data_IF_500103711240
#
_entry.id   IF_500103711240
#
_cell.length_a   1.000
_cell.length_b   1.000
_cell.length_c   1.000
_cell.angle_alpha   90.00
_cell.angle_beta   90.00
_cell.angle_gamma   90.00
#
_symmetry.space_group_name_H-M   'P 1'
#
loop_
_entity.id
_entity.type
_entity.pdbx_description
1 polymer ?
#
# COMPACT_ATOMS: atom_id res chain seq x y z
N UNK A 1 -4.68 -36.20 -65.96
CA UNK A 1 -4.83 -35.99 -64.70
C UNK A 1 -3.48 -35.27 -63.93
N UNK A 2 -2.60 -35.41 -64.57
CA UNK A 2 -1.06 -35.36 -63.83
C UNK A 2 -0.79 -33.48 -63.98
N UNK A 3 -1.46 -32.71 -65.01
CA UNK A 3 -1.16 -31.34 -65.33
C UNK A 3 -2.13 -30.43 -64.38
N UNK A 4 -3.12 -30.98 -63.27
CA UNK A 4 -4.19 -30.79 -62.77
C UNK A 4 -3.38 -30.65 -61.35
N UNK A 5 -2.36 -31.29 -60.70
CA UNK A 5 -1.93 -31.71 -59.39
C UNK A 5 -1.17 -30.17 -59.40
N UNK A 6 -0.08 -30.91 -60.34
CA UNK A 6 1.11 -29.95 -60.99
C UNK A 6 0.52 -28.32 -60.54
N UNK A 7 -0.44 -28.03 -61.15
CA UNK A 7 -0.91 -26.31 -61.32
C UNK A 7 -1.48 -26.24 -59.89
N UNK A 8 -1.62 -26.89 -58.74
CA UNK A 8 -2.48 -26.71 -57.80
C UNK A 8 -1.66 -26.60 -56.49
N UNK A 9 -0.61 -27.33 -56.91
CA UNK A 9 1.02 -27.17 -56.33
C UNK A 9 1.58 -26.16 -55.95
N UNK A 10 1.62 -25.60 -57.26
CA UNK A 10 2.38 -24.64 -57.80
C UNK A 10 1.56 -23.02 -56.76
N UNK A 11 0.39 -23.63 -56.57
CA UNK A 11 -0.50 -21.84 -56.31
C UNK A 11 -0.61 -22.13 -54.83
N UNK A 12 -0.49 -23.25 -54.37
CA UNK A 12 -0.47 -23.57 -52.96
C UNK A 12 1.23 -23.13 -52.33
N UNK A 13 2.00 -23.28 -53.18
CA UNK A 13 3.64 -22.68 -52.86
C UNK A 13 3.94 -21.54 -52.96
N UNK A 14 3.13 -20.81 -53.73
CA UNK A 14 3.26 -19.42 -54.00
C UNK A 14 2.72 -18.85 -52.83
N UNK A 15 1.35 -19.02 -52.32
CA UNK A 15 0.24 -18.81 -51.02
C UNK A 15 0.97 -18.70 -49.90
N UNK A 16 1.88 -20.10 -49.67
CA UNK A 16 3.14 -20.33 -48.60
C UNK A 16 4.02 -19.08 -48.89
N UNK A 17 4.57 -18.88 -49.59
CA UNK A 17 5.62 -17.80 -49.86
C UNK A 17 4.95 -16.40 -49.54
N UNK A 18 3.97 -15.83 -50.44
CA UNK A 18 3.63 -14.91 -49.91
C UNK A 18 2.92 -14.60 -48.27
N UNK A 19 2.16 -15.78 -47.86
CA UNK A 19 2.19 -15.56 -46.20
C UNK A 19 3.33 -15.44 -45.74
N UNK A 20 4.79 -16.09 -45.88
CA UNK A 20 5.81 -16.33 -45.51
C UNK A 20 6.59 -15.13 -45.45
N UNK A 21 6.14 -13.81 -46.55
CA UNK A 21 7.32 -12.88 -46.52
C UNK A 21 6.15 -11.66 -45.88
N UNK A 22 4.45 -12.10 -45.34
CA UNK A 22 3.74 -11.37 -44.67
C UNK A 22 4.40 -11.25 -43.33
N UNK A 23 3.90 -12.49 -42.96
CA UNK A 23 4.71 -13.00 -41.76
C UNK A 23 6.23 -12.42 -40.93
N UNK A 24 7.26 -12.21 -42.29
CA UNK A 24 8.94 -11.63 -41.85
C UNK A 24 8.04 -10.00 -41.72
N UNK A 25 7.70 -9.79 -42.77
CA UNK A 25 7.29 -8.08 -42.36
C UNK A 25 6.71 -7.39 -41.03
N UNK A 26 5.65 -8.17 -40.77
CA UNK A 26 5.09 -8.14 -39.05
C UNK A 26 5.82 -8.64 -38.41
N UNK A 27 6.77 -9.50 -38.26
CA UNK A 27 7.73 -10.01 -37.20
C UNK A 27 8.79 -9.11 -37.06
N UNK A 28 9.68 -9.02 -38.37
CA UNK A 28 10.60 -8.60 -38.39
C UNK A 28 10.39 -6.90 -38.68
N UNK A 29 9.56 -6.44 -38.15
CA UNK A 29 9.64 -4.57 -38.04
C UNK A 29 10.83 -4.24 -37.57
N UNK A 30 11.25 -2.72 -37.98
CA UNK A 30 12.69 -2.20 -37.55
C UNK A 30 12.21 -1.67 -36.41
N UNK A 31 12.45 -1.48 -35.40
CA UNK A 31 12.29 -0.17 -34.53
C UNK A 31 12.82 0.98 -34.51
N UNK A 32 12.05 1.87 -33.81
CA UNK A 32 12.43 3.12 -33.52
C UNK A 32 13.53 3.04 -32.40
N UNK A 33 14.66 4.09 -32.57
CA UNK A 33 15.71 4.28 -31.79
C UNK A 33 14.89 4.85 -30.01
N UNK A 34 15.01 4.60 -29.18
CA UNK A 34 14.40 4.77 -27.88
C UNK A 34 15.02 6.43 -27.16
N UNK A 35 14.50 6.81 -26.57
CA UNK A 35 14.94 8.12 -26.17
C UNK A 35 16.57 7.96 -25.42
N UNK A 36 17.43 8.74 -24.54
CA UNK A 36 18.62 8.16 -24.32
C UNK A 36 18.16 8.32 -22.48
N UNK A 37 17.13 9.00 -22.22
CA UNK A 37 17.04 8.85 -20.88
C UNK A 37 16.14 7.28 -20.92
N UNK A 38 15.72 6.99 -21.56
CA UNK A 38 14.75 5.67 -21.04
C UNK A 38 16.01 4.93 -20.28
N UNK A 39 15.09 4.30 -19.47
CA UNK A 39 15.85 3.98 -18.18
C UNK A 39 15.76 1.97 -18.67
N UNK A 40 16.98 1.31 -18.84
CA UNK A 40 17.12 0.11 -19.13
C UNK A 40 16.81 -0.72 -17.85
N UNK A 41 16.11 -1.94 -18.30
CA UNK A 41 16.24 -2.69 -17.15
C UNK A 41 17.08 -3.67 -16.42
N UNK A 42 17.14 -3.78 -15.68
CA UNK A 42 18.38 -4.30 -14.67
C UNK A 42 17.88 -4.50 -13.42
N UNK A 43 18.03 -5.93 -12.40
CA UNK A 43 17.83 -6.63 -11.58
C UNK A 43 19.19 -6.42 -10.76
N UNK A 44 19.15 -6.38 -9.14
CA UNK A 44 19.84 -6.71 -7.92
C UNK A 44 20.40 -7.48 -8.61
N UNK A 45 22.18 -7.43 -8.76
CA UNK A 45 23.00 -8.80 -9.03
C UNK A 45 23.66 -9.30 -7.54
N UNK A 46 23.35 -10.69 -7.02
CA UNK A 46 23.88 -11.16 -5.92
C UNK A 46 25.05 -11.43 -5.94
N UNK A 47 25.82 -11.42 -6.88
CA UNK A 47 27.29 -11.39 -6.63
C UNK A 47 28.22 -10.62 -5.91
N UNK A 48 27.15 -9.55 -5.69
CA UNK A 48 28.07 -8.41 -4.80
C UNK A 48 27.50 -8.26 -3.66
N UNK A 49 27.10 -9.71 -2.95
CA UNK A 49 26.66 -10.09 -1.69
C UNK A 49 25.15 -10.04 -1.44
N UNK A 50 25.05 -9.59 -0.12
CA UNK A 50 23.28 -9.61 0.42
C UNK A 50 23.62 -7.97 1.01
N UNK A 51 23.06 -7.05 0.20
CA UNK A 51 22.81 -5.79 0.31
C UNK A 51 21.35 -5.25 0.39
N UNK A 52 20.56 -5.44 1.27
CA UNK A 52 18.95 -4.97 1.68
C UNK A 52 18.72 -3.33 0.63
N UNK A 53 19.19 -2.69 1.08
CA UNK A 53 19.48 -1.13 0.39
C UNK A 53 19.24 -1.48 -1.11
N UNK A 54 20.59 -1.85 -1.24
CA UNK A 54 21.26 -1.34 -2.59
C UNK A 54 20.03 -2.35 -3.76
N UNK A 55 19.50 -3.86 -2.88
CA UNK A 55 18.23 -4.47 -3.63
C UNK A 55 17.08 -4.01 -3.84
N UNK A 56 16.43 -3.03 -2.98
CA UNK A 56 15.51 -2.28 -3.13
C UNK A 56 15.68 -1.08 -3.59
N UNK A 57 16.68 -0.71 -3.84
CA UNK A 57 17.08 0.52 -4.87
C UNK A 57 17.01 -0.18 -6.04
N UNK A 58 17.73 -0.91 -6.30
CA UNK A 58 17.29 -1.52 -8.00
C UNK A 58 15.72 -1.85 -8.90
N UNK A 59 14.93 -2.02 -7.37
CA UNK A 59 12.97 -2.56 -7.99
C UNK A 59 12.59 -0.66 -8.66
N UNK A 60 13.06 -0.13 -8.77
CA UNK A 60 12.90 0.94 -10.06
C UNK A 60 13.15 0.78 -11.06
N UNK A 61 14.32 -0.15 -11.26
CA UNK A 61 14.85 -0.79 -12.83
C UNK A 61 14.47 -2.03 -12.56
N UNK A 62 13.61 -2.85 -12.13
CA UNK A 62 13.33 -4.47 -12.43
C UNK A 62 12.12 -4.52 -12.45
N UNK A 63 10.70 -3.35 -12.70
CA UNK A 63 9.72 -3.68 -14.07
C UNK A 63 8.71 -4.47 -12.57
N UNK A 64 7.11 -3.79 -13.35
CA UNK A 64 6.10 -4.59 -12.76
C UNK A 64 5.92 -3.46 -11.70
N UNK A 65 5.63 -4.38 -10.40
CA UNK A 65 5.09 -4.11 -9.41
C UNK A 65 6.72 -3.50 -8.28
N UNK A 66 7.73 -3.76 -8.60
CA UNK A 66 8.93 -3.43 -7.91
C UNK A 66 9.24 -1.83 -8.54
N UNK A 67 8.71 -1.56 -9.81
CA UNK A 67 8.81 -0.19 -10.27
C UNK A 67 7.61 0.45 -9.59
N UNK A 68 6.78 0.13 -9.37
CA UNK A 68 6.09 0.94 -8.98
C UNK A 68 6.43 1.44 -6.91
N UNK A 69 6.92 0.22 -6.21
CA UNK A 69 7.43 0.31 -4.79
C UNK A 69 8.90 1.82 -5.12
N UNK A 70 9.67 1.33 -6.01
CA UNK A 70 10.32 2.59 -6.26
C UNK A 70 10.02 4.29 -6.31
N UNK A 71 9.04 3.91 -7.48
CA UNK A 71 8.41 5.08 -7.77
C UNK A 71 7.99 5.75 -6.34
N UNK A 72 7.16 4.96 -5.40
CA UNK A 72 6.51 5.16 -4.11
C UNK A 72 7.80 5.49 -3.13
N UNK A 73 8.34 4.80 -3.24
CA UNK A 73 9.97 5.21 -2.14
C UNK A 73 10.31 6.74 -2.42
N UNK A 74 10.64 7.24 -3.83
CA UNK A 74 10.65 8.55 -4.04
C UNK A 74 9.79 9.04 -3.89
N UNK A 75 8.51 9.23 -4.08
CA UNK A 75 7.36 10.53 -4.24
C UNK A 75 8.07 10.50 -2.20
N UNK A 76 7.28 9.43 -1.80
CA UNK A 76 7.53 10.02 -0.38
C UNK A 76 8.62 10.57 0.38
N UNK A 77 9.77 10.59 0.02
CA UNK A 77 11.01 11.31 0.19
C UNK A 77 11.27 12.39 -0.70
N UNK A 78 10.22 13.04 -1.59
CA UNK A 78 9.77 14.17 -2.06
C UNK A 78 9.03 14.80 -0.93
N UNK A 79 7.96 14.34 -0.17
CA UNK A 79 7.13 14.91 0.63
C UNK A 79 7.83 14.90 1.64
N UNK A 80 8.40 14.51 2.57
CA UNK A 80 9.48 14.63 3.52
C UNK A 80 10.43 15.69 3.16
N UNK A 81 11.47 15.96 2.31
CA UNK A 81 11.98 16.78 1.76
C UNK A 81 11.82 18.15 1.92
N UNK A 82 10.06 17.83 0.90
CA UNK A 82 8.97 19.51 0.85
C UNK A 82 8.80 20.19 2.18
N UNK A 83 8.47 18.73 3.09
CA UNK A 83 8.08 19.09 4.27
C UNK A 83 9.04 20.17 5.07
N UNK A 84 10.86 19.43 5.23
CA UNK A 84 11.42 20.27 6.16
C UNK A 84 11.85 21.37 5.64
N UNK A 85 11.96 21.68 4.11
CA UNK A 85 11.61 23.20 3.99
C UNK A 85 11.04 24.44 5.20
N UNK A 86 11.54 25.41 4.96
CA UNK A 86 10.58 26.09 5.82
C UNK A 86 9.13 26.39 5.34
N UNK A 87 8.52 26.59 5.96
CA UNK A 87 6.84 27.25 5.84
C UNK A 87 7.24 28.41 5.09
N UNK A 88 6.46 28.93 3.74
CA UNK A 88 6.27 30.06 3.44
C UNK A 88 6.06 31.02 4.15
N UNK A 89 5.82 32.25 3.93
CA UNK A 89 5.15 33.45 5.01
C UNK A 89 3.47 33.39 4.82
N UNK A 90 3.50 33.14 3.25
CA UNK A 90 2.16 33.17 2.29
C UNK A 90 1.05 31.84 2.90
N UNK A 91 1.96 30.87 3.33
CA UNK A 91 0.76 29.88 3.54
C UNK A 91 0.66 29.72 5.23
N UNK A 92 1.45 31.26 6.12
CA UNK A 92 1.12 31.14 7.24
C UNK A 92 -0.31 31.33 8.00
N UNK A 93 -0.76 30.07 8.60
CA UNK A 93 -2.25 30.32 8.88
C UNK A 93 -2.61 31.19 10.35
N UNK A 94 -2.37 32.71 9.20
CA UNK A 94 -3.03 33.65 10.35
C UNK A 94 -4.54 33.90 11.20
N UNK A 95 -5.25 33.11 10.20
CA UNK A 95 -6.93 32.95 11.04
C UNK A 95 -6.73 31.72 12.21
N UNK A 96 -6.11 30.87 12.04
CA UNK A 96 -6.23 29.88 12.81
C UNK A 96 -5.84 29.40 14.20
N UNK A 97 -6.64 29.73 14.64
CA UNK A 97 -6.63 30.51 16.35
C UNK A 97 -6.02 28.92 17.37
N UNK A 98 -6.64 27.51 16.68
CA UNK A 98 -6.17 26.21 17.21
C UNK A 98 -4.51 25.66 16.92
N UNK A 99 -3.90 25.80 18.16
CA UNK A 99 -2.56 25.57 17.79
C UNK A 99 -2.25 24.28 17.41
N UNK A 100 -3.35 22.98 17.65
CA UNK A 100 -3.78 22.06 17.22
C UNK A 100 -3.91 21.65 15.72
N UNK A 101 -4.37 22.24 15.04
CA UNK A 101 -4.61 22.06 13.35
C UNK A 101 -3.70 23.25 12.67
N UNK A 102 -3.48 24.39 13.22
CA UNK A 102 -2.47 25.66 13.06
C UNK A 102 -1.63 24.60 11.67
N UNK A 103 -0.79 25.18 10.52
CA UNK A 103 -0.49 24.47 10.00
C UNK A 103 1.30 24.70 10.32
N UNK A 104 1.88 23.87 10.57
CA UNK A 104 3.53 23.46 11.18
C UNK A 104 4.25 23.26 10.07
N UNK A 105 4.41 23.18 8.74
CA UNK A 105 4.92 22.78 7.81
C UNK A 105 4.56 22.48 6.61
N UNK A 106 5.65 22.77 5.48
CA UNK A 106 5.49 23.43 4.45
C UNK A 106 4.96 22.03 3.38
N UNK A 107 4.72 20.77 3.94
CA UNK A 107 3.70 20.12 3.30
C UNK A 107 3.13 19.38 4.24
N UNK A 108 1.71 19.37 4.18
CA UNK A 108 0.62 18.38 5.12
C UNK A 108 0.69 17.30 4.44
N UNK A 109 0.77 16.07 5.56
CA UNK A 109 1.18 14.64 4.83
C UNK A 109 -0.19 13.95 5.87
N UNK A 110 -0.75 13.55 4.81
CA UNK A 110 -2.30 12.54 5.53
C UNK A 110 -2.12 11.16 5.24
N UNK A 111 -2.19 10.48 6.02
CA UNK A 111 -1.42 8.86 6.12
C UNK A 111 -3.48 8.16 6.44
N UNK A 112 -3.70 8.03 5.50
CA UNK A 112 -4.63 7.10 5.45
C UNK A 112 -4.72 5.76 5.42
N UNK A 113 -5.01 4.70 6.37
CA UNK A 113 -5.42 3.22 6.30
C UNK A 113 -6.60 2.43 6.82
N UNK A 114 -7.12 1.48 6.23
CA UNK A 114 -7.95 0.58 6.61
C UNK A 114 -7.98 -0.36 8.11
N UNK A 115 -8.95 -0.42 8.96
CA UNK A 115 -8.97 -1.13 10.21
C UNK A 115 -7.89 -2.40 10.03
N UNK A 116 -8.00 -3.05 8.63
CA UNK A 116 -7.08 -4.79 8.78
C UNK A 116 -5.35 -4.54 9.27
N UNK A 117 -4.97 -3.08 8.88
CA UNK A 117 -3.82 -2.81 9.10
C UNK A 117 -3.39 -2.82 10.25
N UNK A 118 -4.34 -2.17 11.51
CA UNK A 118 -3.76 -1.93 12.49
C UNK A 118 -4.21 -3.23 13.82
N UNK A 119 -5.17 -4.33 12.56
CA UNK A 119 -5.03 -5.80 13.39
C UNK A 119 -3.61 -6.49 12.58
N UNK A 120 -3.22 -6.27 11.82
CA UNK A 120 -1.70 -6.36 11.77
C UNK A 120 -0.47 -5.86 12.44
N UNK A 121 0.54 -6.56 12.58
CA UNK A 121 1.84 -5.75 12.62
C UNK A 121 2.25 -4.11 11.93
N UNK A 122 1.31 -3.94 10.90
CA UNK A 122 1.64 -2.55 10.47
C UNK A 122 1.34 -1.42 11.82
N UNK A 123 0.14 -1.71 12.36
CA UNK A 123 0.38 -1.05 13.79
C UNK A 123 1.21 -0.37 13.91
N UNK A 124 2.67 -1.12 14.63
CA UNK A 124 4.08 -0.47 15.06
C UNK A 124 4.23 0.41 14.03
N UNK A 125 4.67 0.09 12.73
CA UNK A 125 5.11 1.20 11.80
C UNK A 125 4.24 2.34 11.94
N UNK A 126 3.04 2.46 11.99
CA UNK A 126 2.19 3.54 11.57
C UNK A 126 2.41 4.19 13.23
N UNK A 127 2.25 3.86 14.10
CA UNK A 127 2.87 3.80 15.71
C UNK A 127 3.88 4.80 15.76
N UNK A 128 4.89 4.29 15.21
CA UNK A 128 6.55 4.94 14.45
C UNK A 128 5.81 6.37 13.58
N UNK A 129 5.53 6.47 12.69
CA UNK A 129 5.08 7.79 12.26
C UNK A 129 4.19 8.73 12.79
N UNK A 130 3.45 8.24 13.94
CA UNK A 130 2.72 9.15 14.29
C UNK A 130 3.53 9.27 15.67
N UNK A 131 4.24 8.82 15.97
CA UNK A 131 5.24 9.42 17.40
C UNK A 131 5.88 10.01 17.21
N UNK A 132 6.88 10.47 15.65
CA UNK A 132 8.27 10.99 15.00
C UNK A 132 7.49 12.23 14.68
N UNK A 133 6.20 12.35 14.67
CA UNK A 133 5.71 13.63 13.91
C UNK A 133 6.05 13.57 12.34
N UNK A 134 6.24 12.33 11.67
CA UNK A 134 6.12 12.03 10.65
C UNK A 134 4.88 12.61 9.31
N UNK A 135 3.62 12.11 9.86
CA UNK A 135 2.57 12.86 9.78
C UNK A 135 1.49 13.42 10.57
N UNK A 136 0.63 14.56 9.59
CA UNK A 136 0.02 15.67 9.96
C UNK A 136 -0.84 14.86 10.46
N UNK A 137 -2.13 14.34 9.76
CA UNK A 137 -3.36 14.07 9.47
C UNK A 137 -3.51 12.48 9.89
N UNK A 138 -4.68 11.51 10.19
CA UNK A 138 -4.75 10.27 10.17
C UNK A 138 -6.21 10.10 10.08
N UNK A 139 -6.38 9.40 8.58
CA UNK A 139 -7.46 8.98 8.51
C UNK A 139 -8.03 7.75 8.24
N UNK A 140 -8.96 6.62 9.20
CA UNK A 140 -8.92 6.08 9.24
C UNK A 140 -10.17 4.88 9.52
N UNK A 141 -10.59 4.22 9.30
CA UNK A 141 -12.29 3.81 10.43
C UNK A 141 -12.21 3.32 11.55
N UNK A 142 -13.40 3.24 12.49
CA UNK A 142 -13.21 2.45 13.67
C UNK A 142 -12.81 2.09 13.94
N UNK A 143 -12.50 0.24 13.29
CA UNK A 143 -11.29 -0.81 13.74
C UNK A 143 -10.54 -0.60 13.95
N UNK A 144 -9.56 0.71 13.19
CA UNK A 144 -8.62 0.69 13.17
C UNK A 144 -8.15 1.67 14.63
N UNK A 145 -9.05 2.37 14.69
CA UNK A 145 -9.05 3.23 16.26
C UNK A 145 -9.17 1.79 17.59
N UNK A 146 -10.27 1.52 17.38
CA UNK A 146 -10.54 0.51 18.91
C UNK A 146 -9.88 -0.54 18.48
N UNK A 147 -8.88 -1.38 17.55
CA UNK A 147 -7.85 -2.30 17.91
C UNK A 147 -6.76 -1.87 18.27
N UNK A 148 -6.18 -0.55 17.46
CA UNK A 148 -5.10 -0.14 18.46
C UNK A 148 -4.98 0.35 20.02
N UNK A 149 -6.19 0.19 20.53
CA UNK A 149 -6.71 0.52 22.37
C UNK A 149 -6.48 -0.93 22.61
N UNK A 150 -7.63 -1.66 22.10
CA UNK A 150 -7.71 -3.40 22.49
C UNK A 150 -6.45 -3.97 22.80
N UNK A 151 -5.21 -3.56 21.77
CA UNK A 151 -4.03 -3.88 21.79
C UNK A 151 -3.56 -3.90 22.76
N UNK A 152 -3.17 -2.55 23.65
CA UNK A 152 -2.99 -2.32 24.82
C UNK A 152 -3.17 -2.94 26.17
N UNK A 153 -4.19 -3.97 25.91
CA UNK A 153 -4.91 -4.92 26.78
C UNK A 153 -4.57 -6.10 26.85
N UNK A 154 -4.74 -6.66 25.51
CA UNK A 154 -4.67 -7.77 25.17
C UNK A 154 -3.98 -8.23 23.84
N UNK A 155 -3.20 -9.18 23.20
CA UNK A 155 -2.81 -9.45 21.90
C UNK A 155 -3.70 -10.10 20.98
N UNK A 156 -3.27 -9.84 19.77
CA UNK A 156 -3.73 -10.72 19.00
C UNK A 156 -2.94 -11.87 17.86
N UNK A 157 -3.76 -12.76 17.88
CA UNK A 157 -2.95 -14.21 17.70
C UNK A 157 -3.19 -14.38 16.20
N UNK A 158 -2.06 -15.26 15.60
CA UNK A 158 -1.91 -15.55 14.43
C UNK A 158 -2.95 -17.01 13.87
N UNK A 159 -3.15 -16.99 13.08
CA UNK A 159 -4.61 -18.08 12.94
C UNK A 159 -3.86 -18.22 11.23
N UNK A 160 -5.26 -18.81 10.54
CA UNK A 160 -5.11 -18.87 8.82
C UNK A 160 -6.68 -19.02 8.32
N UNK A 161 -6.71 -18.27 7.22
CA UNK A 161 -8.03 -18.08 6.65
C UNK A 161 -8.76 -19.06 6.45
N UNK A 162 -8.69 -20.44 6.32
CA UNK A 162 -9.30 -21.33 6.30
C UNK A 162 -10.08 -22.06 7.35
N UNK A 163 -9.94 -21.50 9.04
CA UNK A 163 -10.18 -21.59 10.09
C UNK A 163 -11.80 -21.77 9.84
N UNK A 164 -12.65 -22.93 10.01
CA UNK A 164 -14.00 -22.95 10.10
C UNK A 164 -14.61 -22.31 11.49
N UNK A 165 -15.51 -21.10 10.50
CA UNK A 165 -16.54 -20.19 11.25
C UNK A 165 -17.24 -20.40 12.54
N UNK A 166 -17.86 -21.84 12.48
CA UNK A 166 -18.64 -22.20 13.64
C UNK A 166 -17.86 -22.50 14.45
N UNK A 167 -17.08 -22.97 14.18
CA UNK A 167 -16.20 -23.78 15.35
C UNK A 167 -15.21 -22.44 16.26
N UNK A 168 -15.03 -21.33 15.18
CA UNK A 168 -14.57 -20.38 15.86
C UNK A 168 -15.32 -20.08 16.89
N UNK A 169 -16.33 -19.78 16.12
CA UNK A 169 -17.48 -19.08 16.81
C UNK A 169 -18.13 -19.32 18.52
N UNK A 170 -18.10 -21.22 18.37
CA UNK A 170 -18.43 -21.79 19.40
C UNK A 170 -17.17 -21.59 20.81
N UNK A 171 -15.89 -21.04 20.41
CA UNK A 171 -15.17 -21.01 20.87
C UNK A 171 -14.84 -19.74 21.38
N UNK A 172 -15.88 -18.48 20.54
CA UNK A 172 -15.47 -17.08 21.11
C UNK A 172 -14.07 -16.50 20.55
N UNK A 173 -13.67 -17.21 19.25
CA UNK A 173 -12.14 -16.52 18.53
C UNK A 173 -13.33 -15.44 17.30
N UNK A 174 -12.75 -14.50 17.40
CA UNK A 174 -13.15 -13.65 16.23
C UNK A 174 -11.58 -13.63 15.19
N UNK A 175 -12.09 -13.71 13.53
CA UNK A 175 -11.19 -14.14 12.83
C UNK A 175 -11.12 -12.63 11.66
N UNK A 176 -9.63 -12.38 11.74
CA UNK A 176 -9.72 -11.19 10.56
C UNK A 176 -8.73 -11.52 9.91
N UNK A 177 -9.02 -12.17 8.65
CA UNK A 177 -8.12 -12.67 7.19
C UNK A 177 -7.41 -13.99 8.10
N UNK A 178 -6.07 -13.95 8.25
CA UNK A 178 -5.70 -15.25 8.93
C UNK A 178 -4.96 -14.77 10.43
N UNK A 179 -5.58 -13.67 10.75
CA UNK A 179 -5.58 -13.44 12.45
C UNK A 179 -6.60 -13.62 13.09
N UNK A 180 -6.24 -13.76 14.69
CA UNK A 180 -7.49 -13.71 15.89
C UNK A 180 -7.30 -13.01 16.46
N UNK A 181 -8.96 -12.40 17.29
CA UNK A 181 -8.83 -12.00 18.60
C UNK A 181 -10.27 -12.77 19.04
N UNK A 182 -9.59 -13.48 20.66
CA UNK A 182 -10.62 -13.67 21.55
C UNK A 182 -11.76 -12.39 21.63
N UNK A 183 -13.14 -13.67 22.04
CA UNK A 183 -14.03 -12.22 22.48
C UNK A 183 -13.63 -11.77 24.04
N UNK A 184 -13.08 -12.14 24.45
CA UNK A 184 -12.25 -11.64 25.87
C UNK A 184 -11.45 -10.14 25.96
N UNK A 185 -11.00 -9.66 24.81
CA UNK A 185 -10.29 -8.49 24.34
C UNK A 185 -11.90 -7.45 24.06
N UNK A 186 -12.67 -7.84 23.95
CA UNK A 186 -13.89 -6.65 23.22
C UNK A 186 -14.50 -6.72 25.09
N UNK A 187 -14.13 -7.52 25.97
CA UNK A 187 -15.19 -7.47 26.98
C UNK A 187 -14.16 -6.50 27.68
N UNK A 188 -13.16 -6.98 28.11
CA UNK A 188 -11.97 -5.91 28.95
C UNK A 188 -12.39 -4.83 28.01
N UNK A 189 -11.87 -4.37 26.72
CA UNK A 189 -12.47 -2.74 26.29
C UNK A 189 -13.71 -2.33 26.70
N UNK A 190 -14.79 -3.07 26.67
CA UNK A 190 -16.40 -2.84 27.00
C UNK A 190 -15.83 -1.83 28.88
N UNK A 191 -15.19 -2.90 29.34
CA UNK A 191 -14.94 -2.30 30.86
C UNK A 191 -13.79 -1.53 31.62
N UNK A 192 -13.12 -1.02 30.20
CA UNK A 192 -12.53 0.35 29.59
C UNK A 192 -12.66 1.23 29.70
N UNK A 193 -14.04 1.01 28.57
CA UNK A 193 -14.43 1.99 27.67
C UNK A 193 -15.75 3.02 28.32
N UNK A 194 -16.50 1.87 29.01
CA UNK A 194 -17.75 2.54 29.82
C UNK A 194 -17.15 3.52 30.57
N UNK A 195 -16.83 3.73 31.66
CA UNK A 195 -16.51 4.80 32.56
C UNK A 195 -15.83 6.21 31.95
N UNK A 196 -15.27 6.24 30.57
CA UNK A 196 -14.95 7.30 29.81
C UNK A 196 -16.29 7.71 29.27
N UNK A 197 -17.18 6.77 28.61
CA UNK A 197 -18.45 7.12 27.92
C UNK A 197 -19.43 7.89 29.08
N UNK A 198 -19.69 7.35 30.27
CA UNK A 198 -20.27 8.25 31.52
C UNK A 198 -19.66 9.71 31.39
N UNK A 199 -18.32 9.75 31.41
CA UNK A 199 -17.74 11.04 31.69
C UNK A 199 -17.98 12.02 30.72
N UNK A 200 -17.89 11.41 29.22
CA UNK A 200 -17.49 11.76 28.26
C UNK A 200 -19.88 12.79 28.62
N UNK A 201 -20.69 11.99 28.51
CA UNK A 201 -22.05 12.52 29.01
C UNK A 201 -22.01 13.38 29.83
N UNK A 202 -21.47 12.95 30.96
CA UNK A 202 -21.54 14.19 31.76
C UNK A 202 -21.07 15.49 31.51
N UNK A 203 -19.57 15.46 30.89
CA UNK A 203 -19.36 16.67 30.35
C UNK A 203 -20.25 17.22 29.10
N UNK A 204 -20.97 16.51 28.31
CA UNK A 204 -21.62 17.00 27.53
C UNK A 204 -22.76 17.87 28.00
N UNK A 205 -23.41 17.37 29.32
CA UNK A 205 -24.56 18.04 30.10
C UNK A 205 -24.27 18.91 30.59
N UNK A 206 -23.27 18.96 31.43
CA UNK A 206 -22.60 20.10 32.08
C UNK A 206 -21.88 21.18 31.54
N UNK A 207 -21.61 21.28 30.11
CA UNK A 207 -21.25 22.60 29.54
C UNK A 207 -22.38 22.63 28.88
N UNK A 208 -23.48 23.65 29.73
CA UNK A 208 -24.04 24.77 29.22
C UNK A 208 -23.60 25.30 27.90
N UNK A 209 -24.23 25.09 26.43
CA UNK A 209 -24.09 25.75 25.13
C UNK A 209 -24.48 27.23 25.40
#
# INVERSE_FOLDING_TARGET
MANQTLGNKIKEDDVAEDKLKKIKENVLVKSITLPTQTSIIKGYDFNNGIDHKALLSTYYQCGFQATNFGIAVDEIKKMLHCRDLPLPEDMNDSLEDDLFIQRKYNCTIFLGYTSNMVSSGIRETIRFLVEHRLVDCLVTTAGGVEEDLIKCFAPTYLGDFNLDGRDLREKGLNRIGNLIVPNLNYCVFEDWIMPQLDKMLEEQNTKVR
#
